data_IF_158837585215
#
_entry.id   IF_158837585215
#
_cell.length_a   1.000
_cell.length_b   1.000
_cell.length_c   1.000
_cell.angle_alpha   90.00
_cell.angle_beta   90.00
_cell.angle_gamma   90.00
#
_symmetry.space_group_name_H-M   'P 1'
#
loop_
_entity.id
_entity.type
_entity.pdbx_description
1 polymer ?
#
# COMPACT_ATOMS: atom_id res chain seq x y z
N UNK A 1 26.60 -5.58 -38.12
CA UNK A 1 25.78 -5.85 -37.12
C UNK A 1 26.08 -4.70 -35.99
N UNK A 2 24.69 -4.20 -35.95
CA UNK A 2 24.59 -2.96 -34.80
C UNK A 2 23.92 -3.06 -33.75
N UNK A 3 24.58 -2.89 -32.79
CA UNK A 3 23.47 -3.15 -31.52
C UNK A 3 22.60 -2.18 -31.53
N UNK A 4 21.81 -1.83 -30.75
CA UNK A 4 20.74 -1.31 -30.73
C UNK A 4 20.96 -0.66 -29.04
N UNK A 5 21.01 0.92 -29.36
CA UNK A 5 21.56 1.91 -27.64
C UNK A 5 20.03 2.08 -27.49
N UNK A 6 20.07 1.51 -26.35
CA UNK A 6 19.16 2.01 -25.54
C UNK A 6 19.16 3.24 -24.91
N UNK A 7 18.35 4.16 -25.08
CA UNK A 7 18.61 5.84 -24.51
C UNK A 7 18.05 5.66 -23.20
N UNK A 8 18.15 5.51 -22.16
CA UNK A 8 18.14 5.30 -20.66
C UNK A 8 17.34 6.38 -19.82
N UNK A 9 17.20 7.74 -21.11
CA UNK A 9 16.02 8.73 -20.92
C UNK A 9 14.80 8.24 -20.47
N UNK A 10 14.13 7.21 -20.73
CA UNK A 10 12.53 7.12 -20.23
C UNK A 10 12.38 6.59 -19.46
N UNK A 11 13.43 6.49 -18.10
CA UNK A 11 12.95 5.89 -17.06
C UNK A 11 12.61 7.28 -15.93
N UNK A 12 13.37 8.24 -16.13
CA UNK A 12 13.11 9.50 -14.97
C UNK A 12 11.97 10.00 -14.89
N UNK A 13 11.38 10.33 -16.33
CA UNK A 13 10.02 10.88 -16.91
C UNK A 13 8.81 10.17 -16.14
N UNK A 14 8.92 8.68 -15.69
CA UNK A 14 7.86 8.09 -15.74
C UNK A 14 8.04 8.30 -14.15
N UNK A 15 8.84 8.54 -13.04
CA UNK A 15 9.31 8.80 -12.18
C UNK A 15 8.42 10.13 -11.64
N UNK A 16 8.74 10.84 -12.27
CA UNK A 16 7.68 12.82 -12.62
C UNK A 16 6.34 12.80 -12.77
N UNK A 17 5.69 12.66 -11.68
CA UNK A 17 4.22 13.05 -11.49
C UNK A 17 3.26 11.95 -11.96
N UNK A 18 3.01 10.83 -11.79
CA UNK A 18 1.63 9.79 -11.27
C UNK A 18 0.84 11.33 -10.12
N UNK A 19 0.36 12.29 -11.19
CA UNK A 19 -0.76 12.94 -10.07
C UNK A 19 -1.66 11.43 -9.60
N UNK A 20 -1.17 11.74 -8.45
CA UNK A 20 -1.83 11.36 -7.05
C UNK A 20 -3.24 11.58 -7.00
N UNK A 21 -3.78 11.04 -8.09
CA UNK A 21 -5.38 11.45 -8.07
C UNK A 21 -5.88 11.11 -6.73
N UNK A 22 -6.54 12.34 -6.21
CA UNK A 22 -6.90 12.35 -4.24
C UNK A 22 -7.68 11.34 -4.09
N UNK A 23 -6.93 10.36 -3.83
CA UNK A 23 -7.85 9.32 -3.21
C UNK A 23 -8.71 9.56 -1.74
N UNK A 24 -9.90 9.70 -2.28
CA UNK A 24 -11.16 9.91 -1.63
C UNK A 24 -11.51 8.47 -0.46
N UNK A 25 -11.47 8.99 0.44
CA UNK A 25 -11.51 7.54 1.40
C UNK A 25 -13.60 7.70 1.25
N UNK A 26 -13.99 7.35 0.31
CA UNK A 26 -15.28 6.78 0.17
C UNK A 26 -15.62 5.51 1.11
N UNK A 27 -17.10 5.01 1.11
CA UNK A 27 -17.06 3.73 2.01
C UNK A 27 -16.78 2.59 1.04
N UNK A 28 -17.27 2.58 -0.12
CA UNK A 28 -16.64 1.75 -1.08
C UNK A 28 -15.37 1.56 -1.23
N UNK A 29 -13.92 2.21 -1.09
CA UNK A 29 -12.68 2.54 -1.34
C UNK A 29 -12.44 1.68 0.35
N UNK A 30 -12.76 1.72 1.00
CA UNK A 30 -13.02 1.26 2.56
C UNK A 30 -13.23 -0.06 2.58
N UNK A 31 -14.36 -0.64 1.70
CA UNK A 31 -14.57 -1.89 1.88
C UNK A 31 -13.71 -3.02 0.93
N UNK A 32 -13.30 -1.91 0.37
CA UNK A 32 -12.32 -2.63 -1.09
C UNK A 32 -10.79 -3.07 -0.32
N UNK A 33 -10.28 -1.76 0.37
CA UNK A 33 -9.52 -1.80 1.34
C UNK A 33 -9.58 -3.19 2.63
N UNK A 34 -10.93 -2.87 3.08
CA UNK A 34 -10.59 -4.20 4.43
C UNK A 34 -10.68 -5.63 3.45
N UNK A 35 -11.57 -5.51 2.67
CA UNK A 35 -11.39 -7.01 1.82
C UNK A 35 -9.45 -7.36 1.23
N UNK A 36 -9.00 -6.48 0.13
CA UNK A 36 -8.00 -6.66 0.71
C UNK A 36 -7.03 -7.32 1.46
N UNK A 37 -7.07 -6.66 2.81
CA UNK A 37 -6.19 -6.66 3.99
C UNK A 37 -6.83 -7.65 4.52
N UNK A 38 -7.86 -8.66 4.48
CA UNK A 38 -8.61 -9.33 4.61
C UNK A 38 -7.90 -11.26 4.16
N UNK A 39 -7.41 -10.87 2.42
CA UNK A 39 -7.02 -11.68 1.81
C UNK A 39 -5.65 -12.27 1.69
N UNK A 40 -5.40 -11.09 2.24
CA UNK A 40 -3.63 -10.94 2.72
C UNK A 40 -3.23 -12.07 3.54
N UNK A 41 -3.84 -11.19 5.09
CA UNK A 41 -4.10 -12.23 6.29
C UNK A 41 -4.12 -13.96 5.85
N UNK A 42 -5.37 -14.03 5.44
CA UNK A 42 -5.63 -15.59 5.28
C UNK A 42 -4.61 -16.42 4.61
N UNK A 43 -3.81 -15.52 2.96
CA UNK A 43 -3.06 -16.16 2.60
C UNK A 43 -1.73 -16.45 3.09
N UNK A 44 -1.41 -15.16 4.47
CA UNK A 44 -0.44 -15.52 5.06
C UNK A 44 -0.67 -16.73 6.47
N UNK A 45 -1.84 -16.71 7.12
CA UNK A 45 -2.39 -17.94 7.90
C UNK A 45 -2.36 -18.85 7.44
N UNK A 46 -2.21 -19.26 5.93
CA UNK A 46 -2.51 -20.76 5.23
C UNK A 46 -0.93 -20.93 4.91
N UNK A 47 0.25 -19.64 4.58
CA UNK A 47 1.19 -20.69 3.91
C UNK A 47 2.36 -20.52 4.94
N UNK A 48 1.71 -20.49 6.36
CA UNK A 48 2.69 -21.54 7.24
C UNK A 48 3.67 -20.37 8.28
N UNK A 49 4.08 -20.93 9.01
CA UNK A 49 4.19 -20.33 10.49
C UNK A 49 6.20 -19.79 9.92
N UNK A 50 7.12 -19.72 9.11
CA UNK A 50 8.09 -19.43 9.18
C UNK A 50 8.61 -17.51 8.51
N UNK A 51 7.78 -17.56 7.48
CA UNK A 51 8.28 -16.46 6.27
C UNK A 51 6.60 -14.96 6.63
N UNK A 52 5.65 -14.76 7.05
CA UNK A 52 4.64 -13.75 6.93
C UNK A 52 3.80 -13.45 7.48
N UNK A 53 3.53 -13.52 9.03
CA UNK A 53 2.29 -13.65 9.51
C UNK A 53 2.14 -12.46 9.82
N UNK A 54 0.45 -12.41 10.46
CA UNK A 54 -0.45 -11.24 10.94
C UNK A 54 0.31 -10.06 11.73
N UNK A 55 1.13 -10.35 12.50
CA UNK A 55 2.46 -9.62 13.12
C UNK A 55 3.24 -8.49 12.10
N UNK A 56 3.54 -9.49 11.40
CA UNK A 56 4.48 -8.95 9.97
C UNK A 56 3.74 -7.56 9.36
N UNK A 57 2.30 -8.46 9.08
CA UNK A 57 1.15 -7.18 7.83
C UNK A 57 1.24 -6.33 8.96
N UNK A 58 0.56 -5.93 10.79
CA UNK A 58 0.84 -4.99 11.43
C UNK A 58 2.03 -3.80 11.39
N UNK A 59 3.33 -4.20 11.39
CA UNK A 59 4.57 -3.85 11.31
C UNK A 59 4.15 -2.86 10.10
N UNK A 60 4.72 -3.53 8.89
CA UNK A 60 4.52 -3.18 7.59
C UNK A 60 3.47 -2.13 7.50
N UNK A 61 2.55 -2.28 7.87
CA UNK A 61 1.49 -1.00 7.79
C UNK A 61 1.85 -0.20 8.90
N UNK A 62 1.91 -0.72 10.03
CA UNK A 62 2.55 0.93 10.86
C UNK A 62 3.33 1.70 10.21
N UNK A 63 4.39 1.01 9.51
CA UNK A 63 5.77 1.65 8.37
C UNK A 63 5.16 2.66 6.98
N UNK A 64 3.96 2.08 6.81
CA UNK A 64 3.69 2.56 5.44
C UNK A 64 2.96 3.81 6.07
N UNK A 65 2.10 3.40 6.78
CA UNK A 65 1.40 4.97 7.76
C UNK A 65 2.50 6.07 8.17
N UNK A 66 3.27 5.53 9.07
CA UNK A 66 4.29 6.60 9.22
C UNK A 66 4.95 7.14 7.97
N UNK A 67 5.55 7.08 7.09
CA UNK A 67 6.21 7.15 6.08
C UNK A 67 5.09 7.92 5.26
N UNK A 68 3.76 7.61 5.30
CA UNK A 68 2.31 8.58 4.62
C UNK A 68 2.37 10.06 4.95
N UNK A 69 2.76 9.74 6.57
CA UNK A 69 2.81 10.91 7.43
C UNK A 69 3.18 12.20 7.56
N UNK A 70 5.16 11.13 7.03
CA UNK A 70 6.37 11.74 7.31
C UNK A 70 6.64 12.78 5.52
N UNK A 71 5.91 12.47 4.89
CA UNK A 71 6.09 12.65 3.47
C UNK A 71 4.81 13.57 2.94
N UNK A 72 3.58 13.17 3.52
CA UNK A 72 2.29 14.04 3.49
C UNK A 72 1.81 13.65 1.73
N UNK A 73 2.13 12.18 1.43
CA UNK A 73 1.93 11.34 -0.46
C UNK A 73 0.08 11.11 -0.10
N UNK A 74 -0.19 11.46 1.36
CA UNK A 74 -1.34 10.78 1.48
C UNK A 74 -2.34 11.73 1.82
N UNK A 75 -3.90 12.20 1.39
CA UNK A 75 -4.07 13.06 2.62
C UNK A 75 -5.03 12.67 3.79
N UNK A 76 -4.89 13.15 5.14
CA UNK A 76 -5.25 12.89 6.63
C UNK A 76 -6.48 12.02 6.82
N UNK A 77 -7.57 12.30 5.71
CA UNK A 77 -8.99 11.82 5.79
C UNK A 77 -8.81 10.14 5.70
N UNK A 78 -7.51 9.95 4.58
CA UNK A 78 -7.30 8.36 4.15
C UNK A 78 -6.81 8.05 4.79
N UNK A 79 -5.74 8.12 6.05
CA UNK A 79 -4.75 7.89 6.42
C UNK A 79 -5.64 7.26 7.84
N UNK A 80 -6.69 8.28 8.08
CA UNK A 80 -7.68 8.15 9.32
C UNK A 80 -9.08 6.63 8.94
N UNK A 81 -9.04 6.73 7.62
CA UNK A 81 -9.69 5.68 7.59
C UNK A 81 -9.31 4.02 7.62
N UNK A 82 -8.01 4.48 6.43
CA UNK A 82 -7.04 3.18 6.34
C UNK A 82 -7.04 3.01 7.78
N UNK A 83 -6.31 3.60 9.37
CA UNK A 83 -6.44 2.99 10.47
C UNK A 83 -7.84 2.03 10.85
N UNK A 84 -8.26 2.78 11.03
CA UNK A 84 -10.08 2.29 11.07
C UNK A 84 -10.06 0.47 10.26
N UNK A 85 -9.66 0.57 8.74
CA UNK A 85 -9.78 -0.53 8.34
C UNK A 85 -8.76 -1.50 9.32
N UNK A 86 -8.00 -1.18 9.18
CA UNK A 86 -6.60 -2.04 9.97
C UNK A 86 -6.82 -2.33 10.97
N UNK A 87 -7.61 -1.80 12.38
CA UNK A 87 -8.09 -2.54 13.50
C UNK A 87 -9.27 -3.53 13.21
N UNK A 88 -10.23 -2.81 12.00
CA UNK A 88 -11.09 -4.32 11.80
C UNK A 88 -10.78 -5.30 11.22
N UNK A 89 -9.32 -5.45 10.82
CA UNK A 89 -8.73 -6.78 10.13
C UNK A 89 -7.86 -7.39 11.18
N UNK A 90 -7.78 -6.64 12.17
CA UNK A 90 -6.17 -7.32 12.78
C UNK A 90 -6.26 -7.35 13.96
N UNK A 91 -7.73 -7.05 14.71
CA UNK A 91 -7.89 -7.62 15.60
C UNK A 91 -9.19 -8.57 15.54
#
# INVERSE_FOLDING_TARGET
MTSPHFSGASLTAAAQTAKQTPIAATPEWAQAMELLLQQIVFVLDVEGRDSFTTRKVARWNNQCIHEMLRTGSVPMPVIEELQRVVVRVLT
#
